data_IF_601693018790
#
_entry.id   IF_601693018790
#
_cell.length_a   1.000
_cell.length_b   1.000
_cell.length_c   1.000
_cell.angle_alpha   90.00
_cell.angle_beta   90.00
_cell.angle_gamma   90.00
#
_symmetry.space_group_name_H-M   'P 1'
#
loop_
_entity.id
_entity.type
_entity.pdbx_description
1 polymer ?
#
# COMPACT_ATOMS: atom_id res chain seq x y z
N UNK A 1 12.76 -9.31 7.23
CA UNK A 1 11.41 -9.25 7.26
C UNK A 1 10.81 -8.77 5.82
N UNK A 2 9.81 -9.85 5.02
CA UNK A 2 9.53 -9.23 3.50
C UNK A 2 8.73 -7.80 3.96
N UNK A 3 9.63 -7.09 3.22
CA UNK A 3 9.77 -5.93 3.24
C UNK A 3 8.34 -5.12 2.08
N UNK A 4 7.19 -4.89 1.90
CA UNK A 4 6.39 -4.29 0.71
C UNK A 4 7.47 -3.09 0.07
N UNK A 5 7.80 -3.31 -0.99
CA UNK A 5 8.18 -2.78 -1.90
C UNK A 5 7.80 -1.67 -2.01
N UNK A 6 7.91 -0.02 -1.40
CA UNK A 6 7.22 1.07 -1.67
C UNK A 6 6.78 1.68 -3.16
N UNK A 7 7.99 1.55 -3.88
CA UNK A 7 7.96 1.72 -5.37
C UNK A 7 6.92 0.90 -6.06
N UNK A 8 6.58 -0.31 -5.83
CA UNK A 8 5.78 -1.18 -6.33
C UNK A 8 4.19 -0.58 -5.91
N UNK A 9 4.24 -0.10 -4.37
CA UNK A 9 3.15 0.15 -4.05
C UNK A 9 2.79 1.69 -4.28
N UNK A 10 3.42 2.88 -4.66
CA UNK A 10 3.08 3.54 -5.16
C UNK A 10 2.54 3.48 -6.62
N UNK A 11 3.31 2.73 -7.19
CA UNK A 11 2.58 2.03 -8.69
C UNK A 11 1.34 1.72 -8.58
N UNK A 12 1.00 1.21 -7.57
CA UNK A 12 -0.55 0.57 -7.46
C UNK A 12 -1.65 0.88 -7.02
N UNK A 13 -1.27 2.39 -6.17
CA UNK A 13 -1.80 3.35 -5.95
C UNK A 13 -2.61 4.71 -6.94
N UNK A 14 -1.21 4.24 -7.88
CA UNK A 14 -1.60 5.46 -9.23
C UNK A 14 -2.41 5.30 -10.16
N UNK A 15 -2.69 3.41 -9.85
CA UNK A 15 -3.40 2.79 -11.10
C UNK A 15 -5.08 3.78 -10.92
N UNK A 16 -5.83 3.67 -12.16
CA UNK A 16 -7.39 4.37 -12.16
C UNK A 16 -8.19 3.36 -11.14
N UNK A 17 -8.58 3.97 -10.49
CA UNK A 17 -9.75 3.20 -9.79
C UNK A 17 -10.58 1.80 -10.33
N UNK A 18 -11.07 1.49 -11.44
CA UNK A 18 -11.30 0.54 -11.86
C UNK A 18 -10.07 -0.66 -12.27
N UNK A 19 -8.86 -0.12 -12.72
CA UNK A 19 -7.95 -1.02 -13.15
C UNK A 19 -7.26 -1.74 -11.28
N UNK A 20 -7.83 -0.78 -10.75
CA UNK A 20 -7.11 -0.83 -9.26
C UNK A 20 -8.42 -1.89 -8.06
N UNK A 21 -9.30 -1.72 -8.49
CA UNK A 21 -10.40 -2.65 -8.00
C UNK A 21 -10.38 -3.70 -9.02
N UNK A 22 -9.89 -3.83 -10.45
CA UNK A 22 -9.91 -5.41 -11.30
C UNK A 22 -8.28 -5.98 -10.20
N UNK A 23 -7.72 -5.35 -10.19
CA UNK A 23 -6.06 -6.11 -9.57
C UNK A 23 -6.55 -6.92 -8.14
N UNK A 24 -7.12 -5.62 -7.37
CA UNK A 24 -8.01 -6.61 -5.84
C UNK A 24 -8.43 -7.56 -6.33
N UNK A 25 -9.33 -8.13 -6.97
CA UNK A 25 -10.38 -8.43 -7.63
C UNK A 25 -9.76 -9.95 -7.62
N UNK A 26 -8.86 -9.84 -8.87
CA UNK A 26 -7.99 -10.86 -8.84
C UNK A 26 -6.97 -11.31 -7.99
N UNK A 27 -6.59 -10.49 -7.19
CA UNK A 27 -5.37 -10.91 -6.07
C UNK A 27 -6.71 -11.53 -4.72
N UNK A 28 -7.50 -11.95 -5.11
CA UNK A 28 -8.80 -12.68 -4.51
C UNK A 28 -9.82 -11.48 -2.81
N UNK A 29 -8.97 -10.30 -3.14
CA UNK A 29 -9.20 -9.36 -2.07
C UNK A 29 -10.67 -8.43 -1.99
N UNK A 30 -12.00 -9.39 -3.29
CA UNK A 30 -12.74 -8.49 -3.13
C UNK A 30 -14.15 -8.94 -2.00
N UNK A 31 -13.46 -9.55 -1.04
CA UNK A 31 -14.42 -9.76 0.23
C UNK A 31 -14.59 -8.45 0.96
N UNK A 32 -13.21 -7.66 1.03
CA UNK A 32 -12.94 -6.26 2.38
C UNK A 32 -13.84 -5.28 1.43
N UNK A 33 -14.82 -4.92 2.33
CA UNK A 33 -15.32 -3.53 2.26
C UNK A 33 -14.79 -2.73 1.88
N UNK A 34 -15.04 -1.46 0.90
CA UNK A 34 -14.44 -0.34 0.61
C UNK A 34 -13.99 0.19 1.68
N UNK A 35 -14.33 0.77 2.98
CA UNK A 35 -13.28 1.43 4.10
C UNK A 35 -12.35 0.12 4.76
N UNK A 36 -12.48 -0.86 4.80
CA UNK A 36 -11.85 -1.86 4.97
C UNK A 36 -10.29 -2.38 4.33
N UNK A 37 -10.84 -2.00 2.91
CA UNK A 37 -10.07 -1.57 2.25
C UNK A 37 -8.90 -0.42 2.45
N UNK A 38 -9.47 0.47 2.25
CA UNK A 38 -9.36 1.91 2.74
C UNK A 38 -8.36 2.21 4.03
N UNK A 39 -8.87 1.52 4.88
CA UNK A 39 -7.43 1.54 6.25
C UNK A 39 -6.68 0.79 6.04
N UNK A 40 -6.54 -0.60 5.44
CA UNK A 40 -5.50 -1.24 5.15
C UNK A 40 -4.32 -0.54 4.42
N UNK A 41 -4.77 0.01 3.04
CA UNK A 41 -3.79 0.94 2.32
C UNK A 41 -3.08 2.17 3.58
N UNK A 42 -4.19 3.01 4.35
CA UNK A 42 -3.80 3.85 4.78
C UNK A 42 -2.09 3.64 6.07
N UNK A 43 -2.50 2.08 6.68
CA UNK A 43 -1.76 1.09 7.31
C UNK A 43 -0.14 1.09 6.43
N UNK A 44 -0.44 0.71 5.11
CA UNK A 44 0.79 0.25 4.42
C UNK A 44 1.21 1.58 4.14
N UNK A 45 0.64 2.64 4.04
CA UNK A 45 1.36 4.26 3.43
C UNK A 45 1.85 4.36 4.65
N UNK A 46 1.41 4.50 5.82
CA UNK A 46 1.85 4.82 7.29
C UNK A 46 3.45 4.38 7.59
N UNK A 47 3.02 2.83 7.61
CA UNK A 47 4.37 2.13 7.49
C UNK A 47 5.54 2.46 6.62
N UNK A 48 5.25 2.32 5.74
CA UNK A 48 6.17 2.85 4.46
C UNK A 48 6.53 4.28 4.31
N UNK A 49 6.02 5.07 4.79
CA UNK A 49 6.53 6.59 5.83
C UNK A 49 7.21 6.31 6.70
N UNK A 50 7.06 5.94 7.96
CA UNK A 50 7.94 5.80 9.09
C UNK A 50 9.19 4.83 8.86
N UNK A 51 8.83 3.72 7.49
CA UNK A 51 10.53 3.22 7.51
C UNK A 51 11.12 4.09 6.46
N UNK A 52 10.87 4.71 6.10
CA UNK A 52 12.30 5.76 5.01
C UNK A 52 12.21 6.96 5.91
N UNK A 53 11.55 7.72 7.14
CA UNK A 53 11.71 8.57 8.19
C UNK A 53 12.95 7.80 9.34
N UNK A 54 12.84 6.55 9.73
CA UNK A 54 13.66 6.03 10.27
C UNK A 54 15.15 5.39 9.92
N UNK A 55 15.11 5.48 8.17
CA UNK A 55 16.26 5.42 7.74
C UNK A 55 17.02 6.88 7.60
N UNK A 56 16.42 7.49 7.46
CA UNK A 56 16.98 9.04 7.42
C UNK A 56 17.78 9.10 8.52
N UNK A 57 16.83 9.10 9.72
CA UNK A 57 17.06 9.37 11.66
C UNK A 57 18.94 8.77 11.68
N UNK A 58 18.28 7.74 10.93
CA UNK A 58 20.08 6.53 11.27
C UNK A 58 20.95 6.95 10.72
N UNK A 59 21.00 7.86 9.47
CA UNK A 59 22.23 8.36 8.18
C UNK A 59 22.33 9.85 8.67
N UNK A 60 22.21 10.37 9.77
CA UNK A 60 22.72 11.61 10.62
C UNK A 60 23.20 10.81 11.92
#
# INVERSE_FOLDING_TARGET
MKTIDPDLFDKIMSLQDSERLDLFEFLGASQADEKTMETLIEEIESSIKKNRESRFLKSN
#
